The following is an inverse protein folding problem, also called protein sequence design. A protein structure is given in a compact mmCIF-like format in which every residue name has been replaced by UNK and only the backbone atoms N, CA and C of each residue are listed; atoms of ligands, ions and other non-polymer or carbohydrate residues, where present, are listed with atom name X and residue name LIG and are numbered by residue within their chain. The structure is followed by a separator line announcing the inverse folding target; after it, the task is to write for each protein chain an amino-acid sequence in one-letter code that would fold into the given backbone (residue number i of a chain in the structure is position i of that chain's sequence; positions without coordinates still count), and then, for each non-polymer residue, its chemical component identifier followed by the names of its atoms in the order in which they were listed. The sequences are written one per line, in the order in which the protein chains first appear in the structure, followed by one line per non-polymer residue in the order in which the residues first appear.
data_IF_191245166795
#
_entry.id   IF_191245166795
#
_cell.length_a   1.000
_cell.length_b   1.000
_cell.length_c   1.000
_cell.angle_alpha   90.00
_cell.angle_beta   90.00
_cell.angle_gamma   90.00
#
_symmetry.space_group_name_H-M   'P 1'
#
loop_
_entity.id
_entity.type
_entity.pdbx_description
1 polymer ?
#
# COMPACT_ATOMS: atom_id res chain seq x y z
N UNK A 1 -1.77 -17.36 18.00
CA UNK A 1 -1.42 -16.26 19.09
C UNK A 1 -0.32 -16.62 18.90
N UNK A 2 0.78 -16.54 18.06
CA UNK A 2 2.72 -16.48 18.78
C UNK A 2 2.60 -15.20 19.27
N UNK A 3 2.85 -15.20 20.53
CA UNK A 3 3.24 -13.34 20.90
C UNK A 3 4.18 -13.26 20.45
N UNK A 4 4.75 -12.33 20.04
CA UNK A 4 6.05 -11.87 19.04
C UNK A 4 7.03 -11.03 20.98
N UNK A 5 7.25 -12.06 21.77
CA UNK A 5 8.17 -12.17 23.28
C UNK A 5 9.52 -11.41 22.59
N UNK A 6 9.66 -10.01 22.95
CA UNK A 6 10.89 -9.51 23.36
C UNK A 6 11.67 -10.22 24.57
N UNK A 7 12.03 -11.47 23.92
CA UNK A 7 13.30 -12.27 25.23
C UNK A 7 14.61 -11.42 24.40
N UNK A 8 14.65 -9.71 24.33
CA UNK A 8 16.24 -9.15 24.54
C UNK A 8 16.35 -9.04 25.61
N UNK A 9 17.61 -10.25 25.78
CA UNK A 9 18.64 -9.69 26.81
C UNK A 9 18.72 -7.98 27.07
N UNK A 10 18.69 -7.83 28.45
CA UNK A 10 18.61 -6.29 28.86
C UNK A 10 19.98 -5.86 28.46
N UNK A 11 21.01 -6.59 28.30
CA UNK A 11 22.11 -6.40 28.65
C UNK A 11 23.06 -7.10 27.58
N UNK A 12 22.48 -6.79 25.72
CA UNK A 12 23.15 -7.72 24.98
C UNK A 12 23.68 -6.81 24.06
N UNK A 13 23.58 -5.44 24.08
CA UNK A 13 23.66 -4.50 23.13
C UNK A 13 22.93 -4.32 22.08
N UNK A 14 21.50 -4.95 21.77
CA UNK A 14 21.21 -4.80 21.09
C UNK A 14 19.78 -4.06 20.53
N UNK A 15 19.47 -3.81 19.72
CA UNK A 15 17.75 -3.24 19.49
C UNK A 15 16.81 -3.77 20.54
N UNK A 16 16.29 -2.85 21.34
CA UNK A 16 15.60 -3.51 22.90
C UNK A 16 16.01 -3.72 23.78
N UNK A 17 17.30 -3.41 24.51
CA UNK A 17 17.81 -3.42 25.14
C UNK A 17 17.60 -2.30 26.49
N UNK A 18 18.07 -2.75 27.53
CA UNK A 18 18.14 -1.06 28.29
C UNK A 18 18.94 -0.28 28.08
N UNK A 19 20.30 -0.15 27.79
CA UNK A 19 20.84 0.60 26.89
C UNK A 19 20.59 1.76 26.20
N UNK A 20 20.13 0.76 24.80
CA UNK A 20 19.27 1.04 23.60
C UNK A 20 17.90 2.12 24.20
N UNK A 21 17.26 1.54 25.14
CA UNK A 21 15.82 2.30 25.36
C UNK A 21 16.40 3.45 25.93
N UNK A 22 17.42 3.66 26.48
CA UNK A 22 17.67 4.74 27.95
C UNK A 22 18.32 5.54 26.25
N UNK A 23 19.40 5.19 25.95
CA UNK A 23 19.90 6.23 24.97
C UNK A 23 19.01 6.75 23.56
N UNK A 24 17.79 6.22 23.19
CA UNK A 24 16.94 6.29 22.42
C UNK A 24 15.48 7.48 22.99
N UNK A 25 15.68 7.10 24.30
CA UNK A 25 14.86 8.38 25.31
C UNK A 25 15.32 9.53 25.37
N UNK A 26 16.86 9.45 25.65
CA UNK A 26 17.67 10.64 25.92
C UNK A 26 18.04 11.18 24.81
N UNK A 27 18.37 10.83 23.15
CA UNK A 27 18.41 11.54 22.43
C UNK A 27 17.12 12.06 21.85
N UNK A 28 15.91 11.59 21.80
CA UNK A 28 14.41 12.06 21.69
C UNK A 28 14.37 13.29 22.98
N UNK A 29 14.40 13.73 24.16
CA UNK A 29 14.80 14.66 25.16
C UNK A 29 15.52 15.99 24.59
N UNK A 30 16.87 14.86 24.03
CA UNK A 30 18.10 16.14 23.57
C UNK A 30 17.07 16.86 22.41
N UNK A 31 16.58 16.10 21.44
CA UNK A 31 15.75 16.30 20.21
C UNK A 31 15.12 17.49 20.28
N UNK A 32 14.02 17.44 21.79
CA UNK A 32 12.77 18.44 22.11
C UNK A 32 13.36 19.81 21.75
N UNK A 33 12.55 20.66 21.08
CA UNK A 33 12.52 22.28 21.28
C UNK A 33 12.37 22.40 22.46
N UNK A 34 12.70 22.55 23.55
CA UNK A 34 12.08 23.13 24.65
C UNK A 34 11.62 24.54 25.06
N UNK A 35 11.26 24.89 23.87
CA UNK A 35 10.73 26.32 24.29
C UNK A 35 9.34 26.86 24.12
N UNK A 36 8.52 25.64 24.35
CA UNK A 36 6.47 25.90 24.80
C UNK A 36 6.80 24.84 25.63
N UNK A 37 5.82 25.24 26.38
CA UNK A 37 4.44 23.92 27.12
C UNK A 37 3.50 23.18 26.47
N UNK A 38 3.76 22.08 26.49
CA UNK A 38 2.80 21.03 25.95
C UNK A 38 1.88 20.79 26.91
N UNK A 39 0.65 20.26 26.72
CA UNK A 39 -0.30 19.89 27.26
C UNK A 39 -1.06 18.74 27.06
N UNK A 40 -0.50 17.66 27.44
CA UNK A 40 -1.54 16.39 27.14
C UNK A 40 -2.54 15.94 28.32
N UNK A 41 -3.86 15.39 27.64
CA UNK A 41 -5.13 14.74 28.47
C UNK A 41 -5.34 13.50 27.72
N UNK A 42 -5.61 12.86 28.70
CA UNK A 42 -6.53 11.39 28.31
C UNK A 42 -8.30 11.85 28.81
N UNK A 43 -9.15 11.90 26.89
CA UNK A 43 -10.04 12.47 26.48
C UNK A 43 -10.95 11.63 25.92
N UNK A 44 -12.24 11.62 25.58
CA UNK A 44 -13.20 10.93 24.95
C UNK A 44 -12.64 11.70 23.47
N UNK A 45 -12.62 11.54 22.10
CA UNK A 45 -12.26 11.99 21.09
C UNK A 45 -13.65 12.91 20.57
N UNK A 46 -14.85 11.94 21.10
CA UNK A 46 -16.01 12.10 20.35
C UNK A 46 -16.92 13.12 20.60
N UNK A 47 -16.32 13.25 22.68
CA UNK A 47 -17.23 14.02 23.38
C UNK A 47 -16.51 15.45 23.74
N UNK A 48 -15.14 15.30 23.81
CA UNK A 48 -14.25 16.44 25.04
C UNK A 48 -13.50 17.22 23.90
N UNK A 49 -13.33 16.90 22.69
CA UNK A 49 -12.62 17.66 21.79
C UNK A 49 -13.24 19.25 21.53
N UNK A 50 -14.86 18.78 21.54
CA UNK A 50 -15.45 19.88 20.93
C UNK A 50 -15.83 20.98 21.83
N UNK A 51 -15.34 21.25 22.51
CA UNK A 51 -14.88 22.39 23.65
C UNK A 51 -13.51 22.86 23.23
N UNK A 52 -12.96 22.26 22.65
CA UNK A 52 -11.71 23.20 21.75
C UNK A 52 -11.85 24.00 21.20
N UNK A 53 -11.04 25.71 21.00
CA UNK A 53 -11.10 26.48 19.81
C UNK A 53 -10.99 25.59 18.47
N UNK A 54 -10.70 27.13 17.24
CA UNK A 54 -10.07 26.37 16.37
C UNK A 54 -8.37 25.42 16.55
N UNK A 55 -8.23 24.14 15.92
CA UNK A 55 -7.48 23.21 16.10
C UNK A 55 -6.93 22.52 14.33
N UNK A 56 -5.51 22.54 14.43
CA UNK A 56 -5.26 21.67 13.45
C UNK A 56 -5.63 20.10 13.92
N UNK A 57 -5.90 19.25 13.11
CA UNK A 57 -6.58 17.80 13.35
C UNK A 57 -5.12 16.78 12.56
N UNK A 58 -4.41 16.09 13.60
CA UNK A 58 -3.69 15.57 12.39
C UNK A 58 -3.96 14.03 14.21
N UNK A 59 -4.16 12.68 13.21
CA UNK A 59 -4.95 11.96 13.63
C UNK A 59 -4.76 10.11 13.30
N UNK A 60 -4.61 9.26 14.17
CA UNK A 60 -3.89 7.92 13.39
C UNK A 60 -5.51 7.19 14.21
N UNK A 61 -6.77 6.96 13.31
CA UNK A 61 -7.97 6.38 14.18
C UNK A 61 -7.83 5.30 14.25
N UNK A 62 -8.46 4.50 15.37
CA UNK A 62 -8.47 2.63 15.25
C UNK A 62 -8.63 2.24 14.45
N UNK A 63 -8.21 0.68 14.70
CA UNK A 63 -8.33 -0.21 13.44
C UNK A 63 -9.25 -1.35 13.27
N UNK A 64 -10.93 -0.46 12.91
CA UNK A 64 -11.64 -2.04 12.96
C UNK A 64 -11.82 -2.93 13.97
N UNK A 65 -11.42 -3.81 13.25
CA UNK A 65 -11.29 -5.36 13.96
C UNK A 65 -9.66 -6.00 14.53
N UNK A 66 -8.72 -5.14 14.44
CA UNK A 66 -7.75 -5.45 14.27
C UNK A 66 -6.84 -5.68 15.36
N UNK A 67 -6.76 -5.00 17.01
CA UNK A 67 -6.56 -5.27 18.04
C UNK A 67 -7.09 -4.49 19.12
N UNK A 68 -7.21 -5.22 19.84
CA UNK A 68 -7.88 -5.36 21.53
C UNK A 68 -7.08 -4.55 22.33
N UNK A 69 -6.91 -2.80 22.17
CA UNK A 69 -5.95 -2.63 22.82
C UNK A 69 -5.76 -2.93 24.00
N UNK A 70 -7.53 -2.17 24.35
CA UNK A 70 -7.29 -2.22 26.20
C UNK A 70 -7.29 -3.82 26.60
N UNK A 71 -7.52 -4.84 26.11
CA UNK A 71 -7.38 -6.21 26.26
C UNK A 71 -5.69 -6.35 26.79
N UNK A 72 -4.88 -5.85 25.49
CA UNK A 72 -3.63 -6.11 25.34
C UNK A 72 -3.00 -4.96 26.80
N UNK A 73 -3.26 -4.07 26.84
CA UNK A 73 -3.62 -2.91 28.07
C UNK A 73 -3.36 -3.25 29.20
N UNK A 74 -4.27 -4.39 29.38
CA UNK A 74 -3.79 -4.97 30.98
C UNK A 74 -2.74 -5.84 31.63
N UNK A 75 -1.95 -5.98 30.78
CA UNK A 75 -0.69 -6.62 30.77
C UNK A 75 0.07 -5.78 31.63
N UNK A 76 0.21 -4.36 31.18
CA UNK A 76 1.04 -3.29 31.26
C UNK A 76 0.52 -2.42 32.66
N UNK A 77 -0.93 -2.30 32.48
CA UNK A 77 -1.61 -1.85 33.70
C UNK A 77 -1.58 -2.28 34.91
N UNK A 78 -1.05 -3.49 35.04
CA UNK A 78 -0.94 -4.22 36.91
C UNK A 78 0.60 -3.70 37.12
N UNK A 79 1.09 -3.25 36.17
CA UNK A 79 2.56 -3.01 36.44
C UNK A 79 3.11 -1.29 36.90
N UNK A 80 2.41 -0.68 35.70
CA UNK A 80 2.26 0.98 35.36
C UNK A 80 1.69 1.21 37.11
N UNK A 81 0.50 0.96 37.33
CA UNK A 81 -0.42 0.75 38.64
C UNK A 81 0.73 1.22 39.71
N UNK A 82 1.27 -0.27 39.85
CA UNK A 82 2.00 -0.29 41.15
C UNK A 82 2.87 1.38 40.92
N UNK A 83 3.43 1.77 39.96
CA UNK A 83 4.59 2.66 40.25
C UNK A 83 4.11 4.10 39.89
N UNK A 84 2.76 4.30 39.07
CA UNK A 84 2.39 5.16 39.04
C UNK A 84 0.90 6.29 39.32
N UNK A 85 0.42 4.71 40.23
CA UNK A 85 -1.20 5.47 41.05
C UNK A 85 -0.60 6.80 41.69
N UNK A 86 0.58 6.89 42.38
CA UNK A 86 0.58 8.27 43.11
C UNK A 86 0.62 9.57 41.99
N UNK A 87 0.80 9.43 40.89
CA UNK A 87 1.21 9.99 39.86
C UNK A 87 -0.23 10.49 39.00
N UNK A 88 -0.92 9.23 38.44
CA UNK A 88 -2.14 9.26 37.76
C UNK A 88 -2.90 8.14 38.63
N UNK A 89 -4.06 9.32 39.77
CA UNK A 89 -4.36 8.33 40.65
C UNK A 89 -6.20 8.18 40.02
N UNK A 90 -6.39 9.07 39.00
CA UNK A 90 -7.46 8.99 38.27
C UNK A 90 -7.52 7.65 37.06
N UNK A 91 -6.09 7.37 36.40
CA UNK A 91 -5.87 6.70 35.48
C UNK A 91 -6.01 4.89 36.22
N UNK A 92 -5.43 5.35 37.21
CA UNK A 92 -4.90 3.73 37.95
C UNK A 92 -6.16 3.04 39.50
N UNK A 93 -7.02 3.93 39.00
CA UNK A 93 -8.05 3.80 39.99
C UNK A 93 -9.05 2.31 40.03
N UNK A 94 -9.29 1.90 38.74
CA UNK A 94 -9.71 0.39 38.22
C UNK A 94 -9.12 -0.70 38.42
N UNK A 95 -9.80 -1.63 39.07
CA UNK A 95 -8.79 -2.88 38.50
C UNK A 95 -8.17 -3.40 37.28
N UNK A 96 -9.00 -3.07 36.03
CA UNK A 96 -8.34 -3.60 34.87
C UNK A 96 -8.49 -2.11 33.97
N UNK A 97 -7.97 -1.99 32.71
CA UNK A 97 -8.42 -0.74 32.23
C UNK A 97 -10.03 -0.90 31.34
N UNK A 98 -10.22 0.20 30.60
CA UNK A 98 -11.84 0.44 30.84
C UNK A 98 -11.93 -0.06 29.06
N UNK A 99 -12.85 -1.56 29.09
CA UNK A 99 -13.36 -1.76 27.66
C UNK A 99 -14.06 -0.99 26.95
N UNK A 100 -15.05 -0.67 27.68
CA UNK A 100 -16.83 -0.18 26.87
C UNK A 100 -16.72 0.91 26.10
N UNK A 101 -15.54 1.75 26.16
CA UNK A 101 -15.41 2.54 25.75
C UNK A 101 -13.94 2.94 24.54
N UNK A 102 -13.85 1.69 24.24
CA UNK A 102 -12.39 1.50 23.18
C UNK A 102 -13.44 1.32 22.26
N UNK A 103 -13.32 1.75 20.67
CA UNK A 103 -13.53 2.00 19.63
C UNK A 103 -13.31 0.51 18.57
N UNK A 104 -13.66 -0.34 19.29
CA UNK A 104 -13.18 -1.80 18.27
C UNK A 104 -14.30 -2.49 17.68
N UNK A 105 -14.22 -3.07 16.38
CA UNK A 105 -15.48 -3.86 16.03
C UNK A 105 -15.00 -5.52 16.51
N UNK A 106 -15.40 -5.19 17.79
CA UNK A 106 -15.17 -6.78 18.24
C UNK A 106 -16.58 -7.64 18.06
N UNK A 107 -16.87 -8.84 17.79
CA UNK A 107 -18.18 -9.26 18.03
C UNK A 107 -18.25 -10.10 19.41
N UNK A 108 -17.30 -10.49 20.11
CA UNK A 108 -17.08 -11.12 21.24
C UNK A 108 -17.14 -9.93 22.52
N UNK A 109 -17.18 -8.82 21.78
CA UNK A 109 -17.88 -7.10 23.44
C UNK A 109 -19.39 -7.05 23.02
N UNK A 110 -20.19 -7.54 21.80
CA UNK A 110 -21.55 -7.27 21.39
C UNK A 110 -22.16 -8.70 21.13
N UNK A 111 -21.91 -9.40 22.24
CA UNK A 111 -22.23 -10.62 22.43
C UNK A 111 -23.02 -11.89 21.40
N UNK A 112 -21.69 -11.89 20.50
CA UNK A 112 -21.31 -12.76 19.32
C UNK A 112 -21.86 -11.71 18.03
N UNK A 113 -22.55 -10.97 18.46
CA UNK A 113 -23.25 -9.85 16.97
C UNK A 113 -21.59 -9.22 15.73
N UNK A 114 -21.48 -9.93 15.08
CA UNK A 114 -20.89 -8.44 14.53
C UNK A 114 -21.35 -7.48 13.90
N UNK A 115 -22.98 -7.47 13.67
CA UNK A 115 -23.26 -6.16 12.84
C UNK A 115 -23.41 -5.17 13.95
N UNK A 116 -23.86 -5.81 15.40
CA UNK A 116 -23.74 -5.13 16.58
C UNK A 116 -22.84 -3.86 16.67
N UNK A 117 -21.30 -5.01 16.95
CA UNK A 117 -20.35 -4.49 16.63
C UNK A 117 -19.52 -3.25 15.66
N UNK A 118 -20.00 -3.84 13.93
CA UNK A 118 -20.17 -2.84 13.40
C UNK A 118 -20.62 -1.48 14.00
N UNK A 119 -21.89 -1.72 14.33
CA UNK A 119 -22.77 -0.50 14.02
C UNK A 119 -22.29 0.63 15.54
N UNK A 120 -21.71 -0.03 16.31
CA UNK A 120 -20.76 0.53 17.58
C UNK A 120 -19.81 1.28 16.99
N UNK A 121 -18.81 0.68 16.39
CA UNK A 121 -17.68 1.49 15.44
C UNK A 121 -17.79 2.31 14.58
N UNK A 122 -19.31 2.17 13.52
CA UNK A 122 -19.29 3.17 12.78
C UNK A 122 -20.19 4.51 13.34
N UNK A 123 -20.62 3.90 14.71
CA UNK A 123 -21.34 5.34 15.06
C UNK A 123 -20.14 5.88 15.41
N UNK A 124 -19.52 5.58 16.50
CA UNK A 124 -18.43 5.77 17.26
C UNK A 124 -17.26 6.78 16.56
N UNK A 125 -17.15 6.38 15.51
CA UNK A 125 -15.68 6.70 14.17
C UNK A 125 -16.82 8.51 13.76
N UNK A 126 -17.49 8.41 13.04
CA UNK A 126 -18.63 9.57 13.02
C UNK A 126 -18.86 10.34 13.81
N UNK A 127 -19.08 10.27 15.34
CA UNK A 127 -19.02 11.13 16.16
C UNK A 127 -17.42 11.64 16.76
N UNK A 128 -16.66 10.65 16.45
CA UNK A 128 -15.24 11.51 16.98
C UNK A 128 -15.17 12.44 15.33
N UNK A 129 -15.29 12.08 14.15
CA UNK A 129 -14.77 12.84 13.26
C UNK A 129 -15.87 14.15 13.12
N UNK A 130 -16.83 13.56 13.40
CA UNK A 130 -18.13 14.95 13.46
C UNK A 130 -17.12 16.23 14.58
N UNK A 131 -16.93 16.01 15.63
CA UNK A 131 -16.10 16.32 16.91
C UNK A 131 -14.98 17.12 16.15
N UNK A 132 -14.04 16.68 15.27
CA UNK A 132 -13.17 16.93 15.08
C UNK A 132 -13.43 17.72 13.81
N UNK A 133 -14.56 17.52 13.00
CA UNK A 133 -15.15 18.79 12.03
C UNK A 133 -15.30 20.28 12.98
N UNK A 134 -16.13 20.03 13.82
CA UNK A 134 -16.46 20.96 14.59
C UNK A 134 -15.30 22.32 14.68
N UNK A 135 -14.38 21.26 15.41
CA UNK A 135 -13.06 22.46 15.53
C UNK A 135 -11.97 22.82 14.80
N UNK A 136 -12.25 22.23 13.52
CA UNK A 136 -11.14 21.73 12.51
C UNK A 136 -10.98 23.43 11.86
N UNK A 137 -9.68 23.67 12.02
CA UNK A 137 -9.22 24.89 11.15
C UNK A 137 -9.37 24.83 9.74
N UNK A 138 -9.80 25.74 9.27
CA UNK A 138 -10.22 25.79 7.45
C UNK A 138 -9.01 26.24 6.55
N UNK A 139 -7.94 26.74 7.73
CA UNK A 139 -6.84 27.15 6.83
C UNK A 139 -5.71 25.76 6.73
N UNK A 140 -6.03 25.04 7.38
CA UNK A 140 -4.69 23.59 7.43
C UNK A 140 -5.61 22.25 6.92
N UNK A 141 -4.95 21.30 5.91
CA UNK A 141 -6.33 19.97 6.05
C UNK A 141 -6.14 19.49 7.71
N UNK A 142 -6.90 18.74 7.93
CA UNK A 142 -7.20 17.75 8.92
C UNK A 142 -6.12 16.15 8.24
N UNK A 143 -5.19 15.72 9.00
CA UNK A 143 -4.47 14.73 8.69
C UNK A 143 -4.71 13.62 9.17
N UNK A 144 -4.84 12.39 8.23
CA UNK A 144 -5.70 10.57 8.96
C UNK A 144 -4.75 9.98 8.43
N UNK A 145 -3.74 9.37 9.71
CA UNK A 145 -2.82 7.91 9.56
C UNK A 145 -3.95 6.93 8.75
N UNK A 146 -3.58 6.27 8.38
CA UNK A 146 -3.88 4.79 8.41
C UNK A 146 -2.56 3.91 7.43
N UNK A 147 -2.64 2.52 8.43
CA UNK A 147 -1.92 1.92 7.94
C UNK A 147 -2.26 0.10 8.24
N UNK A 148 -3.93 -0.04 7.13
CA UNK A 148 -4.24 -0.92 7.12
C UNK A 148 -4.38 -1.49 6.13
N UNK A 149 -3.72 -2.69 5.51
CA UNK A 149 -3.90 -3.50 4.08
C UNK A 149 -5.76 -3.98 4.15
N UNK A 150 -6.31 -3.43 2.86
CA UNK A 150 -7.48 -3.85 2.50
C UNK A 150 -7.38 -5.10 2.33
N UNK A 151 -7.81 -6.10 3.34
CA UNK A 151 -7.88 -7.38 2.91
C UNK A 151 -9.18 -8.04 2.59
N UNK A 152 -9.67 -8.14 1.33
CA UNK A 152 -10.87 -8.76 1.13
C UNK A 152 -10.60 -10.32 1.81
N UNK A 153 -11.29 -10.00 3.37
CA UNK A 153 -11.54 -11.34 3.62
C UNK A 153 -12.26 -11.91 2.68
N UNK A 154 -12.10 -12.79 1.78
CA UNK A 154 -13.14 -13.93 1.21
C UNK A 154 -12.81 -15.07 2.05
N UNK A 155 -13.19 -14.86 3.64
CA UNK A 155 -13.15 -15.93 4.19
C UNK A 155 -14.85 -17.01 4.67
N UNK A 156 -14.25 -17.65 3.33
CA UNK A 156 -15.90 -18.45 3.36
C UNK A 156 -14.91 -19.35 2.63
N UNK A 157 -14.18 -20.08 3.05
CA UNK A 157 -14.55 -21.74 2.44
C UNK A 157 -15.91 -22.39 2.56
N UNK A 158 -16.96 -21.64 1.90
CA UNK A 158 -18.20 -22.66 1.78
C UNK A 158 -18.54 -22.60 0.30
N UNK A 159 -18.18 -23.62 -0.43
CA UNK A 159 -18.28 -23.82 -1.41
C UNK A 159 -20.22 -23.98 -1.70
N UNK A 160 -20.41 -23.03 -2.20
CA UNK A 160 -21.36 -22.49 -2.39
C UNK A 160 -21.87 -21.73 -4.08
N UNK A 161 -21.88 -22.82 -4.85
CA UNK A 161 -21.80 -22.20 -6.72
C UNK A 161 -22.80 -21.44 -6.94
N UNK A 162 -23.03 -19.94 -6.25
CA UNK A 162 -24.10 -18.78 -6.78
C UNK A 162 -22.90 -17.68 -7.54
N UNK A 163 -23.40 -17.31 -8.52
CA UNK A 163 -22.83 -16.07 -9.43
C UNK A 163 -23.54 -15.11 -8.75
N UNK A 164 -23.36 -14.52 -7.41
CA UNK A 164 -23.79 -13.52 -6.96
C UNK A 164 -23.05 -12.89 -5.86
N UNK A 165 -22.83 -11.13 -6.36
CA UNK A 165 -22.32 -10.53 -5.13
C UNK A 165 -21.89 -10.84 -3.98
N UNK A 166 -21.11 -11.67 -3.29
CA UNK A 166 -20.88 -12.34 -2.00
C UNK A 166 -20.93 -11.15 -0.69
N UNK A 167 -21.66 -11.04 0.08
CA UNK A 167 -22.32 -9.87 1.18
C UNK A 167 -20.64 -10.32 1.97
N UNK A 168 -19.98 -10.14 1.40
CA UNK A 168 -18.39 -10.06 2.76
C UNK A 168 -18.16 -8.85 3.18
N UNK A 169 -17.50 -8.94 4.42
CA UNK A 169 -17.47 -7.72 5.93
C UNK A 169 -16.78 -6.93 5.17
N UNK A 170 -17.78 -5.52 5.60
CA UNK A 170 -17.06 -4.18 5.07
C UNK A 170 -15.64 -3.74 5.41
N UNK A 171 -14.96 -3.28 4.93
CA UNK A 171 -13.70 -3.12 5.24
C UNK A 171 -13.23 -2.19 5.96
N UNK A 172 -11.96 -2.14 6.89
CA UNK A 172 -11.87 -0.72 8.11
C UNK A 172 -11.63 0.61 7.13
N UNK A 173 -11.13 0.35 6.04
CA UNK A 173 -11.60 1.87 4.69
C UNK A 173 -12.90 2.16 4.27
N UNK A 174 -13.57 1.20 4.34
CA UNK A 174 -14.91 1.34 3.94
C UNK A 174 -15.45 2.09 5.18
N UNK A 175 -15.45 1.67 6.48
CA UNK A 175 -16.12 2.14 7.98
C UNK A 175 -15.44 3.15 7.85
N UNK A 176 -14.31 3.53 7.72
CA UNK A 176 -13.28 4.74 8.14
C UNK A 176 -14.31 6.19 7.49
N UNK A 177 -13.77 5.59 5.96
CA UNK A 177 -14.07 6.62 5.37
C UNK A 177 -15.41 7.30 4.97
N UNK A 178 -16.42 5.94 5.07
CA UNK A 178 -18.11 6.93 5.04
C UNK A 178 -17.90 7.17 7.06
N UNK A 179 -17.28 7.06 7.79
CA UNK A 179 -17.47 7.80 8.98
C UNK A 179 -16.89 9.72 8.56
N UNK A 180 -15.97 9.25 7.96
CA UNK A 180 -15.47 11.19 7.63
C UNK A 180 -16.06 11.55 6.45
N UNK A 181 -16.94 10.66 5.67
CA UNK A 181 -17.57 11.51 4.53
C UNK A 181 -18.73 12.12 5.16
N UNK A 182 -19.69 11.49 5.95
CA UNK A 182 -20.55 11.93 7.05
C UNK A 182 -20.54 12.55 7.55
N UNK A 183 -19.46 12.88 8.47
CA UNK A 183 -18.57 14.09 9.22
C UNK A 183 -18.72 15.60 8.14
N UNK A 184 -18.65 15.12 6.60
CA UNK A 184 -18.60 16.45 5.96
C UNK A 184 -17.14 16.31 5.86
N UNK A 185 -15.94 15.64 5.64
CA UNK A 185 -14.87 15.93 5.19
C UNK A 185 -14.68 15.55 3.73
N UNK A 186 -13.71 15.92 3.08
CA UNK A 186 -13.13 15.38 1.49
C UNK A 186 -12.04 15.01 1.92
N UNK A 187 -11.74 14.19 0.91
CA UNK A 187 -10.12 13.53 0.55
C UNK A 187 -9.93 14.55 -0.51
N UNK A 188 -8.16 15.30 -0.20
CA UNK A 188 -7.85 16.24 -1.08
C UNK A 188 -6.06 15.95 -1.33
N UNK A 189 -5.77 14.84 -1.05
CA UNK A 189 -4.56 14.00 -1.29
C UNK A 189 -4.19 12.94 -0.63
N UNK A 190 -3.18 12.37 -0.65
CA UNK A 190 -2.52 10.91 -0.23
C UNK A 190 -1.07 11.35 0.03
N UNK A 191 -0.58 10.71 0.99
CA UNK A 191 0.56 10.12 0.71
C UNK A 191 0.79 9.18 1.76
N UNK A 192 2.25 7.71 1.01
CA UNK A 192 2.38 7.21 1.49
C UNK A 192 3.82 7.43 1.98
N UNK A 193 3.53 7.29 3.14
CA UNK A 193 4.57 7.26 4.35
C UNK A 193 5.23 5.79 4.91
N UNK A 194 6.83 5.82 4.91
CA UNK A 194 7.61 4.27 4.85
C UNK A 194 7.72 4.67 6.69
N UNK A 195 7.19 3.97 7.37
CA UNK A 195 7.77 3.90 8.36
C UNK A 195 7.98 3.27 9.24
N UNK A 196 7.46 2.20 8.74
CA UNK A 196 7.76 0.35 8.87
C UNK A 196 9.52 0.48 8.98
N UNK A 197 9.78 0.02 10.19
CA UNK A 197 11.21 -0.49 10.25
C UNK A 197 11.48 -2.08 9.41
N UNK A 198 12.47 -2.20 8.49
CA UNK A 198 12.87 -3.47 8.06
C UNK A 198 13.59 -4.52 8.68
N UNK A 199 13.28 -4.26 9.84
CA UNK A 199 13.39 -5.39 11.01
C UNK A 199 12.34 -6.17 11.68
N UNK A 200 10.73 -5.60 11.10
CA UNK A 200 9.16 -6.47 11.37
C UNK A 200 9.44 -7.38 11.22
N UNK A 201 9.56 -8.94 12.06
CA UNK A 201 9.63 -10.08 11.78
C UNK A 201 8.30 -10.48 10.85
N UNK A 202 7.15 -9.80 11.10
CA UNK A 202 6.01 -10.41 10.18
C UNK A 202 6.38 -9.75 8.50
N UNK A 203 7.45 -8.42 8.24
CA UNK A 203 7.83 -8.54 7.42
C UNK A 203 8.90 -9.14 6.81
N UNK A 204 9.51 -10.10 6.96
CA UNK A 204 10.35 -10.82 6.61
C UNK A 204 9.89 -11.76 5.66
N UNK A 205 10.06 -11.74 4.69
CA UNK A 205 9.61 -12.87 3.62
C UNK A 205 7.91 -12.42 3.14
N UNK A 206 7.37 -12.11 3.96
CA UNK A 206 5.71 -11.30 2.94
C UNK A 206 5.86 -10.52 2.57
N UNK A 207 4.91 -10.18 1.57
CA UNK A 207 4.37 -8.84 1.10
C UNK A 207 3.22 -8.54 2.33
N UNK A 208 3.97 -7.29 3.11
CA UNK A 208 3.29 -7.35 4.01
C UNK A 208 3.58 -5.80 3.72
N UNK A 209 2.36 -4.65 4.25
CA UNK A 209 2.16 -3.20 3.89
C UNK A 209 3.82 -2.78 3.96
N UNK A 210 4.24 -2.36 3.43
CA UNK A 210 5.88 -1.30 3.59
C UNK A 210 4.81 0.17 4.32
N UNK A 211 4.17 0.87 4.15
CA UNK A 211 3.94 1.88 3.92
C UNK A 211 2.58 2.75 5.32
N UNK A 212 2.23 3.49 5.50
CA UNK A 212 1.47 3.83 6.35
C UNK A 212 0.73 5.21 5.39
N UNK A 213 -0.76 4.97 4.63
CA UNK A 213 -1.50 6.16 3.79
C UNK A 213 -1.65 7.39 4.47
N UNK A 214 -1.15 8.52 4.12
CA UNK A 214 -1.97 9.79 5.15
C UNK A 214 -2.76 10.71 4.17
N UNK A 215 -3.70 10.43 4.50
CA UNK A 215 -4.93 11.62 4.00
C UNK A 215 -4.61 12.90 4.49
N UNK A 216 -5.02 13.53 3.20
CA UNK A 216 -4.85 14.82 3.51
C UNK A 216 -6.53 15.15 3.08
N UNK A 217 -7.35 15.65 4.04
CA UNK A 217 -8.91 16.01 4.53
C UNK A 217 -9.00 17.33 4.49
N UNK A 218 -10.09 17.99 3.77
CA UNK A 218 -10.22 19.18 4.05
C UNK A 218 -11.95 19.09 4.02
N UNK A 219 -12.82 19.92 4.88
CA UNK A 219 -13.81 20.41 4.49
C UNK A 219 -14.57 20.40 3.16
N UNK A 220 -15.56 19.37 2.92
CA UNK A 220 -16.56 19.71 1.89
C UNK A 220 -17.12 20.48 1.97
N UNK A 221 -17.34 21.38 0.51
CA UNK A 221 -17.82 22.54 0.12
C UNK A 221 -19.14 22.51 0.22
N UNK A 222 -20.26 23.52 1.11
CA UNK A 222 -21.56 23.35 0.92
C UNK A 222 -22.48 23.19 -0.21
N UNK A 223 -21.53 23.94 -1.55
CA UNK A 223 -22.19 24.36 -2.85
C UNK A 223 -21.28 22.39 -3.76
N UNK A 224 -20.65 21.60 -3.03
CA UNK A 224 -20.93 20.36 -3.61
C UNK A 224 -21.93 19.91 -4.87
N UNK A 225 -21.26 19.76 -6.06
CA UNK A 225 -22.51 19.41 -6.81
C UNK A 225 -22.68 17.79 -6.71
N UNK A 226 -23.65 17.49 -6.90
CA UNK A 226 -24.52 16.24 -7.23
C UNK A 226 -23.85 15.78 -8.70
N UNK A 227 -23.36 14.13 -8.64
CA UNK A 227 -22.78 13.87 -9.70
C UNK A 227 -23.53 12.11 -10.27
N UNK A 228 -23.43 12.03 -11.66
CA UNK A 228 -23.91 10.72 -11.81
C UNK A 228 -22.82 9.90 -11.83
N UNK A 229 -23.15 8.39 -11.70
CA UNK A 229 -22.06 7.02 -11.75
C UNK A 229 -21.08 8.03 -12.63
N UNK A 230 -21.68 7.56 -13.71
CA UNK A 230 -21.06 8.13 -15.33
C UNK A 230 -20.34 9.16 -15.06
N UNK A 231 -20.81 10.33 -14.37
CA UNK A 231 -19.52 11.47 -14.45
C UNK A 231 -18.58 11.12 -13.56
N UNK A 232 -18.50 10.49 -12.24
CA UNK A 232 -17.90 9.92 -11.46
C UNK A 232 -17.22 9.11 -12.00
N UNK A 233 -17.33 8.29 -12.88
CA UNK A 233 -16.03 7.22 -13.60
C UNK A 233 -15.18 8.26 -14.62
N UNK A 234 -16.04 8.99 -15.20
CA UNK A 234 -15.82 9.87 -16.60
C UNK A 234 -14.07 10.59 -15.49
N UNK A 235 -14.72 10.92 -14.81
CA UNK A 235 -13.51 12.30 -13.79
C UNK A 235 -12.31 11.01 -13.32
N UNK A 236 -12.97 10.19 -12.92
CA UNK A 236 -12.10 9.20 -12.00
C UNK A 236 -10.86 8.28 -13.27
N UNK A 237 -11.35 8.05 -14.39
CA UNK A 237 -10.30 7.41 -15.45
C UNK A 237 -9.75 8.92 -16.01
N UNK A 238 -9.96 10.17 -15.85
CA UNK A 238 -9.53 11.22 -16.51
C UNK A 238 -8.32 11.75 -15.13
N UNK A 239 -8.38 11.82 -14.12
CA UNK A 239 -7.63 12.23 -13.17
C UNK A 239 -6.69 10.90 -12.36
N UNK A 240 -7.13 9.48 -12.06
CA UNK A 240 -6.49 8.60 -11.60
C UNK A 240 -4.97 7.99 -12.14
N UNK A 241 -5.04 8.60 -13.45
CA UNK A 241 -3.34 8.00 -14.36
C UNK A 241 -2.48 9.00 -13.97
N UNK A 242 -2.63 10.73 -13.39
CA UNK A 242 -1.73 11.28 -13.27
C UNK A 242 -1.94 11.08 -11.63
N UNK A 243 -2.54 10.77 -11.16
CA UNK A 243 -2.47 10.37 -9.88
C UNK A 243 -1.38 9.38 -9.39
N UNK A 244 -1.54 8.18 -10.01
CA UNK A 244 -0.69 6.87 -9.84
C UNK A 244 0.65 7.26 -10.34
N UNK A 245 0.92 8.20 -11.33
CA UNK A 245 1.94 8.81 -12.21
C UNK A 245 2.95 9.19 -10.94
N UNK A 246 2.34 10.61 -10.14
CA UNK A 246 2.89 10.65 -9.28
C UNK A 246 3.61 9.70 -7.77
N UNK A 247 2.56 9.34 -7.55
CA UNK A 247 2.71 7.69 -6.80
C UNK A 247 3.94 6.84 -6.95
N UNK A 248 3.96 6.51 -8.38
CA UNK A 248 4.94 5.50 -9.14
C UNK A 248 6.51 6.89 -8.78
N UNK A 249 6.58 8.03 -9.38
CA UNK A 249 7.34 8.69 -8.64
C UNK A 249 8.25 8.53 -7.70
N UNK A 250 7.44 8.72 -6.56
CA UNK A 250 7.54 8.51 -5.15
C UNK A 250 8.58 6.73 -5.02
N UNK A 251 8.57 6.18 -5.83
CA UNK A 251 8.87 4.74 -5.71
C UNK A 251 7.89 3.79 -4.77
N UNK A 252 6.89 4.45 -4.28
CA UNK A 252 6.05 3.32 -3.23
C UNK A 252 6.23 1.68 -3.76
N UNK A 253 6.02 1.18 -3.15
CA UNK A 253 6.19 -0.76 -3.09
C UNK A 253 4.75 -0.78 -4.17
N UNK A 254 4.64 -1.80 -4.65
CA UNK A 254 3.83 -2.31 -5.80
C UNK A 254 2.73 -3.02 -4.48
N UNK A 255 2.92 -3.44 -3.55
CA UNK A 255 2.38 -3.69 -2.39
C UNK A 255 1.16 -3.18 -1.82
N UNK A 256 2.17 -1.58 -1.61
CA UNK A 256 1.58 0.13 -1.02
C UNK A 256 0.40 0.38 -2.30
N UNK A 257 0.70 -0.13 -3.68
CA UNK A 257 -0.62 1.38 -4.67
C UNK A 257 -1.06 1.14 -4.38
N UNK A 258 -2.28 -0.23 -4.13
CA UNK A 258 -3.37 0.16 -4.26
C UNK A 258 -4.20 0.78 -3.25
N UNK A 259 -3.46 0.66 -2.11
CA UNK A 259 -3.92 1.35 -0.55
C UNK A 259 -3.95 3.18 -1.41
N UNK A 260 -2.57 3.63 -1.64
CA UNK A 260 -2.42 4.24 -2.16
C UNK A 260 -3.16 5.36 -2.98
N UNK A 261 -3.56 4.28 -3.78
CA UNK A 261 -4.96 4.86 -5.21
C UNK A 261 -5.87 5.08 -4.71
N UNK A 262 -6.49 4.89 -3.38
CA UNK A 262 -7.73 4.66 -2.81
C UNK A 262 -7.25 6.62 -2.32
N UNK A 263 -6.41 7.06 -1.89
CA UNK A 263 -6.51 8.45 -1.93
C UNK A 263 -7.25 9.48 -2.85
N UNK A 264 -6.08 9.60 -4.18
CA UNK A 264 -6.67 10.02 -5.04
C UNK A 264 -8.12 9.69 -6.13
N UNK A 265 -8.84 9.03 -6.01
CA UNK A 265 -9.30 7.76 -5.98
C UNK A 265 -10.57 8.43 -5.68
N UNK A 266 -10.95 8.59 -4.32
CA UNK A 266 -11.67 9.53 -3.08
C UNK A 266 -11.62 10.39 -3.10
N UNK A 267 -10.68 11.30 -3.55
CA UNK A 267 -10.57 12.42 -3.67
C UNK A 267 -11.46 12.97 -5.32
N UNK A 268 -11.65 12.52 -6.30
CA UNK A 268 -12.72 12.27 -6.85
C UNK A 268 -14.04 11.85 -6.38
N UNK A 269 -14.13 10.71 -5.56
CA UNK A 269 -15.54 11.01 -4.99
C UNK A 269 -16.22 11.82 -3.84
N UNK A 270 -15.45 12.16 -3.01
CA UNK A 270 -15.60 13.04 -2.32
C UNK A 270 -15.73 14.46 -2.13
N UNK A 271 -15.49 14.82 -3.27
CA UNK A 271 -15.79 16.04 -3.46
C UNK A 271 -16.87 16.41 -4.43
N UNK A 272 -17.67 15.89 -4.87
CA UNK A 272 -19.24 15.84 -5.37
C UNK A 272 -20.05 15.32 -3.76
N UNK A 273 -21.02 16.12 -3.56
CA UNK A 273 -21.93 16.05 -2.59
C UNK A 273 -22.94 15.08 -2.17
N UNK A 274 -23.01 14.58 -3.60
CA UNK A 274 -23.19 12.52 -3.66
C UNK A 274 -23.23 12.86 -4.94
N UNK A 275 -22.82 11.15 -5.26
CA UNK A 275 -22.91 10.19 -6.44
C UNK A 275 -24.46 9.23 -6.57
N UNK A 276 -24.63 9.67 -7.56
CA UNK A 276 -26.01 8.83 -7.69
C UNK A 276 -25.90 8.00 -9.00
N UNK A 277 -26.75 6.78 -8.30
CA UNK A 277 -26.77 5.45 -9.07
C UNK A 277 -27.96 6.04 -10.09
N UNK A 278 -28.39 4.59 -10.87
CA UNK A 278 -29.51 4.81 -11.37
C UNK A 278 -30.86 4.77 -11.09
N UNK A 279 -30.74 4.15 -10.19
CA UNK A 279 -32.27 4.26 -9.13
C UNK A 279 -32.24 4.84 -8.35
N UNK A 280 -31.63 6.01 -8.48
CA UNK A 280 -32.18 7.25 -7.68
C UNK A 280 -31.64 7.36 -6.37
N UNK A 281 -30.52 6.51 -5.68
CA UNK A 281 -29.96 5.90 -4.39
C UNK A 281 -28.82 6.40 -4.86
N UNK A 282 -27.89 7.28 -3.13
CA UNK A 282 -26.79 7.14 -3.13
C UNK A 282 -25.57 6.10 -3.34
N UNK A 283 -24.41 6.51 -4.16
CA UNK A 283 -23.55 5.05 -4.42
C UNK A 283 -23.00 5.29 -2.67
N UNK A 284 -22.78 4.22 -2.18
CA UNK A 284 -22.06 3.81 -1.23
C UNK A 284 -20.25 4.19 -1.36
N UNK A 285 -19.62 3.91 -0.66
CA UNK A 285 -17.96 4.06 -0.13
C UNK A 285 -17.40 2.39 -1.01
N UNK A 286 -18.23 1.52 -0.10
CA UNK A 286 -17.76 0.14 -1.14
C UNK A 286 -17.69 0.18 -2.52
N UNK A 287 -18.75 0.30 -3.63
CA UNK A 287 -19.04 1.01 -4.60
C UNK A 287 -17.93 1.85 -5.28
N UNK A 288 -17.28 2.59 -4.66
CA UNK A 288 -16.96 3.82 -4.59
C UNK A 288 -15.10 3.09 -4.92
N UNK A 289 -14.65 2.50 -3.81
CA UNK A 289 -13.64 1.65 -3.59
C UNK A 289 -13.46 0.80 -5.00
N UNK A 290 -14.61 0.28 -5.01
CA UNK A 290 -14.36 -0.80 -6.07
C UNK A 290 -14.39 -0.58 -7.67
N UNK A 291 -15.10 0.86 -7.91
CA UNK A 291 -14.61 1.31 -8.80
C UNK A 291 -13.19 1.91 -9.18
N UNK A 292 -13.14 2.20 -7.99
CA UNK A 292 -11.39 3.07 -8.08
C UNK A 292 -10.18 1.95 -8.27
N UNK A 293 -10.38 0.44 -8.02
CA UNK A 293 -9.58 -0.53 -8.07
C UNK A 293 -9.90 -0.86 -9.16
N UNK A 294 -11.11 -1.03 -9.80
CA UNK A 294 -11.12 -1.73 -11.73
C UNK A 294 -10.65 -0.78 -11.85
N UNK A 295 -10.45 0.84 -11.94
CA UNK A 295 -10.16 1.72 -12.54
C UNK A 295 -8.15 1.60 -12.83
N UNK A 296 -8.03 1.51 -11.71
CA UNK A 296 -6.14 1.16 -11.21
C UNK A 296 -5.75 0.02 -12.16
N UNK A 297 -6.98 -0.68 -12.28
CA UNK A 297 -6.52 -2.11 -13.23
C UNK A 297 -6.47 -1.76 -14.57
N UNK A 298 -7.34 -0.87 -14.99
CA UNK A 298 -7.73 -0.43 -16.20
C UNK A 298 -6.05 0.28 -16.61
N UNK A 299 -5.88 0.64 -16.09
CA UNK A 299 -4.93 2.08 -16.48
C UNK A 299 -3.37 1.49 -16.36
N UNK A 300 -3.43 0.27 -15.30
CA UNK A 300 -2.20 -0.26 -15.50
C UNK A 300 -1.73 -1.60 -16.65
N UNK A 301 -3.44 -1.78 -17.32
CA UNK A 301 -3.37 -2.57 -18.57
C UNK A 301 -3.12 -1.69 -19.44
N UNK A 302 -3.30 -0.18 -19.80
CA UNK A 302 -3.32 0.65 -20.60
C UNK A 302 -2.07 0.96 -21.05
N UNK A 303 -1.08 1.01 -19.99
CA UNK A 303 0.12 1.44 -19.80
C UNK A 303 0.85 -0.29 -20.84
N UNK A 304 0.28 -0.95 -20.93
CA UNK A 304 0.55 -2.49 -22.09
C UNK A 304 1.21 -1.92 -23.29
N UNK A 305 0.27 -1.28 -23.87
CA UNK A 305 0.57 -0.33 -25.36
C UNK A 305 2.15 0.11 -25.08
N UNK A 306 2.80 0.82 -24.31
CA UNK A 306 4.24 1.06 -24.23
C UNK A 306 5.08 0.00 -24.47
N UNK A 307 4.72 -1.49 -23.95
CA UNK A 307 5.58 -2.73 -23.69
C UNK A 307 5.91 -2.44 -25.69
N UNK A 308 7.33 -3.29 -25.99
CA UNK A 308 7.42 -4.06 -26.75
C UNK A 308 6.76 -5.51 -27.25
N UNK A 309 6.26 -6.23 -28.46
CA UNK A 309 5.63 -7.25 -29.16
C UNK A 309 5.53 -7.95 -28.33
N UNK A 310 6.85 -8.66 -27.89
CA UNK A 310 7.79 -9.89 -27.25
C UNK A 310 7.23 -9.58 -25.77
N UNK A 311 7.02 -8.81 -25.22
CA UNK A 311 6.57 -8.39 -23.51
C UNK A 311 5.47 -8.39 -23.68
N UNK A 312 4.41 -7.30 -24.66
CA UNK A 312 3.04 -8.06 -24.16
C UNK A 312 2.62 -9.30 -24.64
N UNK A 313 3.07 -10.44 -25.50
CA UNK A 313 3.15 -11.33 -25.61
C UNK A 313 3.50 -12.19 -24.02
N UNK A 314 4.56 -11.96 -23.39
CA UNK A 314 4.95 -12.77 -22.40
C UNK A 314 4.19 -12.39 -21.39
N UNK A 315 3.71 -10.97 -21.20
CA UNK A 315 2.77 -11.18 -20.10
C UNK A 315 1.25 -11.53 -20.19
N UNK A 316 0.93 -11.21 -21.67
CA UNK A 316 -0.57 -12.21 -21.63
C UNK A 316 -0.15 -13.71 -21.56
N UNK A 317 0.88 -14.54 -22.00
CA UNK A 317 0.95 -15.45 -21.32
C UNK A 317 1.16 -16.20 -19.56
N UNK A 318 2.07 -15.25 -19.39
CA UNK A 318 2.23 -14.98 -17.71
C UNK A 318 0.87 -14.95 -16.97
N UNK A 319 -0.25 -14.23 -17.67
CA UNK A 319 -1.91 -14.05 -16.74
C UNK A 319 -2.55 -15.23 -17.39
N UNK A 320 -2.20 -16.14 -18.19
CA UNK A 320 -3.08 -17.29 -18.32
C UNK A 320 -2.59 -18.31 -17.52
N UNK A 321 -1.64 -18.47 -17.59
CA UNK A 321 -0.07 -19.80 -17.47
C UNK A 321 0.72 -19.55 -16.67
N UNK A 322 0.97 -18.35 -15.90
CA UNK A 322 1.98 -18.01 -14.73
C UNK A 322 3.31 -18.60 -15.46
N UNK A 323 4.12 -19.15 -14.69
CA UNK A 323 5.27 -19.70 -15.19
C UNK A 323 5.79 -21.36 -15.74
N UNK A 324 4.11 -21.59 -15.90
CA UNK A 324 3.85 -22.89 -16.00
C UNK A 324 4.24 -23.77 -17.54
N UNK A 325 4.08 -24.55 -18.00
CA UNK A 325 3.84 -25.26 -19.21
C UNK A 325 2.84 -24.94 -20.05
N UNK A 326 2.57 -24.56 -21.12
CA UNK A 326 1.26 -24.58 -22.18
C UNK A 326 0.81 -24.75 -23.30
N UNK A 327 0.18 -24.99 -23.74
CA UNK A 327 -0.11 -25.75 -25.43
C UNK A 327 0.67 -24.93 -26.08
N UNK A 328 1.29 -25.43 -27.15
CA UNK A 328 2.05 -24.95 -28.70
C UNK A 328 1.13 -24.00 -29.30
N UNK A 329 0.05 -24.68 -29.23
CA UNK A 329 -0.88 -23.96 -30.12
C UNK A 329 -2.10 -22.91 -29.61
N UNK A 330 -1.81 -22.45 -28.23
CA UNK A 330 -2.10 -21.76 -27.30
C UNK A 330 -0.69 -20.17 -27.79
N UNK A 331 -0.05 -20.66 -27.82
CA UNK A 331 1.45 -19.91 -27.45
C UNK A 331 1.59 -19.27 -29.19
N UNK A 332 1.29 -20.13 -30.37
CA UNK A 332 1.06 -19.63 -31.27
C UNK A 332 -0.10 -18.57 -31.55
N UNK A 333 -1.49 -18.89 -31.26
CA UNK A 333 -2.50 -17.65 -31.32
C UNK A 333 -1.76 -16.66 -31.13
N UNK A 334 -1.42 -16.52 -29.80
CA UNK A 334 -1.62 -15.70 -29.19
C UNK A 334 -0.42 -14.28 -29.62
N UNK A 335 1.09 -15.42 -30.15
CA UNK A 335 1.79 -14.58 -30.84
C UNK A 335 1.34 -14.20 -32.12
N UNK A 336 0.74 -14.63 -32.60
CA UNK A 336 0.00 -13.64 -33.83
C UNK A 336 -0.89 -12.56 -33.79
N UNK A 337 -1.89 -12.99 -32.46
CA UNK A 337 -2.48 -11.40 -31.50
C UNK A 337 -1.74 -10.45 -31.45
N UNK A 338 -0.28 -10.85 -31.05
CA UNK A 338 0.40 -9.43 -30.70
C UNK A 338 0.99 -9.51 -31.40
N UNK A 339 1.67 -9.82 -32.78
CA UNK A 339 2.23 -9.37 -33.71
C UNK A 339 3.56 -9.94 -33.52
N UNK A 340 4.02 -11.30 -33.22
CA UNK A 340 4.80 -11.76 -32.37
C UNK A 340 5.53 -13.48 -32.99
N UNK A 341 6.42 -14.05 -33.17
CA UNK A 341 6.45 -15.08 -33.67
C UNK A 341 7.31 -16.45 -32.26
N UNK A 342 6.74 -17.22 -32.01
CA UNK A 342 7.26 -18.61 -31.50
C UNK A 342 9.23 -18.23 -31.09
N UNK A 343 9.23 -18.60 -32.20
CA UNK A 343 10.80 -18.59 -32.67
C UNK A 343 11.48 -17.66 -32.01
N UNK A 344 10.94 -16.08 -32.47
CA UNK A 344 11.74 -14.89 -32.03
C UNK A 344 11.63 -14.78 -30.62
N UNK A 345 10.65 -15.09 -29.85
CA UNK A 345 10.34 -15.66 -28.75
C UNK A 345 11.63 -16.32 -27.70
N UNK A 346 11.69 -17.49 -28.80
CA UNK A 346 12.82 -18.38 -28.16
C UNK A 346 14.52 -17.98 -28.31
N UNK A 347 14.65 -17.24 -29.78
CA UNK A 347 15.93 -16.80 -29.79
C UNK A 347 15.61 -15.45 -28.62
N UNK A 348 15.21 -14.72 -28.98
CA UNK A 348 14.95 -13.61 -27.59
C UNK A 348 15.57 -14.01 -26.39
N UNK A 349 15.55 -15.06 -25.85
CA UNK A 349 15.53 -15.51 -24.38
C UNK A 349 14.53 -15.61 -23.54
N UNK A 350 13.05 -15.46 -23.84
CA UNK A 350 11.69 -15.61 -22.94
C UNK A 350 11.32 -16.20 -23.10
N UNK A 351 11.01 -17.49 -23.95
CA UNK A 351 10.57 -19.14 -23.73
C UNK A 351 11.15 -19.92 -24.07
N UNK A 352 10.81 -20.78 -23.93
CA UNK A 352 11.34 -22.42 -24.10
C UNK A 352 10.44 -23.19 -24.79
N UNK A 353 10.29 -23.26 -25.73
CA UNK A 353 9.45 -24.40 -26.75
C UNK A 353 9.92 -25.94 -27.00
N UNK A 354 9.48 -27.07 -26.12
CA UNK A 354 10.36 -27.97 -26.69
C UNK A 354 9.13 -29.14 -26.69
N UNK A 355 8.94 -30.44 -27.09
CA UNK A 355 7.56 -31.11 -27.00
C UNK A 355 6.24 -30.65 -27.09
N UNK A 356 6.24 -29.86 -28.17
CA UNK A 356 4.60 -29.17 -28.17
C UNK A 356 4.32 -27.99 -27.19
N UNK A 357 5.35 -28.20 -25.62
CA UNK A 357 4.67 -27.04 -24.67
C UNK A 357 5.73 -25.82 -25.08
N UNK A 358 5.11 -24.84 -24.30
CA UNK A 358 6.36 -23.96 -23.82
C UNK A 358 5.72 -23.42 -22.66
N UNK A 359 6.43 -22.29 -22.43
CA UNK A 359 6.79 -22.43 -20.90
C UNK A 359 8.42 -20.73 -20.90
N UNK A 360 7.52 -19.78 -20.23
CA UNK A 360 8.69 -18.87 -20.06
C UNK A 360 10.08 -19.49 -19.44
N UNK A 361 10.95 -18.84 -19.50
CA UNK A 361 12.16 -18.91 -19.10
C UNK A 361 12.09 -18.49 -17.12
N UNK A 362 12.65 -19.38 -16.82
CA UNK A 362 13.18 -18.98 -15.42
C UNK A 362 14.26 -18.12 -15.28
N UNK A 363 13.94 -17.12 -13.78
CA UNK A 363 15.25 -16.36 -13.51
C UNK A 363 16.76 -17.39 -13.17
N UNK A 364 16.55 -18.66 -13.20
CA UNK A 364 17.94 -19.12 -12.88
C UNK A 364 18.35 -19.75 -14.23
N UNK A 365 17.57 -19.26 -15.36
CA UNK A 365 17.89 -20.15 -16.25
C UNK A 365 18.78 -19.12 -17.32
N UNK A 366 18.30 -18.07 -16.94
CA UNK A 366 18.42 -16.73 -17.66
C UNK A 366 20.52 -16.83 -18.06
N UNK A 367 21.13 -16.03 -19.11
CA UNK A 367 22.55 -16.19 -19.19
C UNK A 367 23.23 -15.69 -17.87
N UNK A 368 24.22 -15.70 -17.71
CA UNK A 368 24.43 -15.10 -16.49
C UNK A 368 25.55 -13.78 -16.81
N UNK A 369 26.07 -13.75 -17.92
CA UNK A 369 26.83 -12.57 -18.81
C UNK A 369 26.34 -12.05 -19.50
N UNK A 370 25.07 -12.06 -19.22
CA UNK A 370 23.79 -10.75 -20.16
C UNK A 370 24.64 -9.59 -19.75
N UNK A 371 24.08 -8.85 -20.81
CA UNK A 371 24.76 -7.25 -21.33
C UNK A 371 24.22 -6.55 -21.65
N UNK A 372 23.47 -5.82 -21.12
CA UNK A 372 22.55 -4.81 -21.83
C UNK A 372 22.99 -3.71 -23.29
N UNK A 373 24.53 -3.64 -23.36
CA UNK A 373 25.14 -2.86 -24.28
C UNK A 373 25.43 -4.11 -25.47
N UNK A 374 25.10 -5.10 -25.26
CA UNK A 374 25.56 -6.02 -26.47
C UNK A 374 24.43 -6.75 -27.02
N UNK A 375 23.66 -6.51 -26.12
CA UNK A 375 22.35 -6.61 -26.83
C UNK A 375 21.30 -5.99 -27.71
N UNK A 376 21.37 -6.40 -29.03
CA UNK A 376 20.59 -5.89 -30.23
C UNK A 376 19.25 -5.61 -30.27
N UNK A 377 18.95 -6.28 -29.27
CA UNK A 377 16.85 -6.10 -29.14
C UNK A 377 16.37 -6.32 -27.65
N UNK A 378 16.85 -5.71 -26.59
CA UNK A 378 16.38 -5.51 -25.41
C UNK A 378 14.72 -5.03 -25.58
N UNK A 379 14.22 -6.54 -24.97
CA UNK A 379 13.29 -6.65 -24.38
C UNK A 379 12.90 -6.50 -22.64
N UNK A 380 11.69 -5.52 -22.73
CA UNK A 380 11.30 -5.29 -21.32
C UNK A 380 10.97 -6.09 -20.69
N UNK A 381 10.90 -7.74 -20.67
CA UNK A 381 10.54 -8.72 -20.22
C UNK A 381 11.76 -9.19 -19.59
N UNK A 382 12.57 -9.07 -20.51
CA UNK A 382 13.98 -9.66 -20.05
C UNK A 382 15.09 -9.11 -19.16
N UNK A 383 14.57 -7.77 -19.74
CA UNK A 383 15.58 -6.75 -18.69
C UNK A 383 14.74 -6.87 -16.97
N UNK A 384 13.83 -6.66 -16.88
CA UNK A 384 13.06 -7.28 -15.23
C UNK A 384 13.33 -8.47 -14.97
N UNK A 385 13.54 -9.50 -15.76
CA UNK A 385 13.66 -10.75 -15.34
C UNK A 385 15.33 -10.11 -14.70
N UNK A 386 16.32 -10.15 -15.67
CA UNK A 386 18.07 -9.89 -15.14
C UNK A 386 17.56 -9.13 -14.16
N UNK A 387 17.19 -7.75 -13.87
CA UNK A 387 17.02 -6.89 -12.45
C UNK A 387 17.61 -7.25 -11.87
N UNK A 388 16.02 -8.59 -11.51
CA UNK A 388 15.56 -8.83 -10.42
C UNK A 388 16.48 -9.89 -9.90
N UNK A 389 17.06 -11.14 -10.63
CA UNK A 389 18.23 -11.79 -10.34
C UNK A 389 19.67 -10.95 -9.81
N UNK A 390 20.08 -10.11 -10.47
CA UNK A 390 21.26 -9.10 -10.56
C UNK A 390 21.19 -9.00 -9.23
N UNK A 391 20.14 -8.17 -8.58
CA UNK A 391 19.71 -7.63 -7.41
C UNK A 391 19.93 -8.97 -6.09
N UNK A 392 19.21 -9.91 -6.54
CA UNK A 392 19.08 -10.90 -5.57
C UNK A 392 20.77 -12.19 -5.57
N UNK A 393 21.14 -11.89 -6.62
CA UNK A 393 22.69 -12.66 -6.59
C UNK A 393 23.53 -12.33 -6.34
N UNK A 394 23.65 -10.73 -6.72
CA UNK A 394 24.99 -9.65 -6.64
C UNK A 394 24.93 -8.25 -6.57
N UNK A 395 23.74 -8.12 -5.68
CA UNK A 395 23.23 -7.03 -4.88
C UNK A 395 23.16 -5.80 -5.48
N UNK A 396 22.84 -4.99 -5.00
CA UNK A 396 22.08 -3.17 -4.94
C UNK A 396 23.43 -2.51 -5.91
N UNK A 397 24.33 -2.65 -5.78
CA UNK A 397 25.37 -2.24 -6.53
C UNK A 397 25.69 -2.98 -7.77
N UNK A 398 25.49 -4.08 -8.14
CA UNK A 398 25.64 -4.31 -10.10
C UNK A 398 24.31 -4.38 -10.60
N UNK A 399 23.29 -4.34 -9.60
CA UNK A 399 22.15 -3.97 -10.50
C UNK A 399 21.63 -2.51 -10.66
N UNK A 400 22.11 -1.50 -9.82
CA UNK A 400 22.95 -0.10 -9.91
C UNK A 400 23.20 0.19 -11.79
N UNK A 401 24.39 -0.82 -11.66
CA UNK A 401 25.34 -0.28 -12.91
C UNK A 401 24.56 -1.03 -14.00
N UNK A 402 23.68 -1.90 -14.01
CA UNK A 402 23.25 -2.57 -15.09
C UNK A 402 22.02 -1.52 -15.30
N UNK A 403 21.25 -0.90 -14.25
CA UNK A 403 20.10 -0.05 -14.85
C UNK A 403 20.81 1.22 -15.36
N UNK A 404 22.40 1.88 -15.06
CA UNK A 404 22.82 2.84 -15.73
C UNK A 404 22.94 2.68 -16.89
N UNK A 405 23.24 1.54 -17.71
CA UNK A 405 23.73 1.08 -18.69
C UNK A 405 21.98 1.35 -19.51
N UNK A 406 21.02 0.81 -18.75
CA UNK A 406 19.88 0.63 -19.68
C UNK A 406 18.87 1.99 -19.87
N UNK A 407 19.73 3.38 -19.26
CA UNK A 407 18.99 4.07 -19.73
C UNK A 407 17.43 4.49 -19.19
N UNK A 408 17.24 4.93 -20.09
CA UNK A 408 15.73 5.05 -19.54
C UNK A 408 14.35 3.54 -20.52
N UNK A 409 14.97 3.05 -20.52
CA UNK A 409 14.56 1.55 -21.24
C UNK A 409 14.10 0.96 -18.98
N UNK A 410 14.97 1.30 -18.09
CA UNK A 410 15.08 1.39 -17.04
C UNK A 410 13.71 1.23 -16.11
N UNK A 411 12.88 2.44 -16.52
CA UNK A 411 11.93 3.26 -16.22
C UNK A 411 10.85 2.26 -16.65
N UNK A 412 10.59 2.01 -17.89
CA UNK A 412 9.83 1.20 -18.51
C UNK A 412 9.67 -0.38 -18.18
N UNK A 413 10.63 -1.16 -17.78
CA UNK A 413 11.07 -1.88 -16.90
C UNK A 413 10.35 -1.83 -15.24
N UNK A 414 10.42 -1.17 -14.56
CA UNK A 414 9.75 -1.00 -13.51
C UNK A 414 7.71 -0.46 -13.46
N UNK A 415 7.55 0.09 -14.84
CA UNK A 415 6.47 0.36 -14.80
C UNK A 415 5.90 -1.72 -15.02
N UNK A 416 6.92 -2.63 -16.06
CA UNK A 416 6.39 -3.87 -15.98
C UNK A 416 6.19 -4.10 -15.11
N UNK A 417 6.65 -4.17 -13.67
CA UNK A 417 7.23 -4.80 -12.57
C UNK A 417 5.84 -4.47 -11.66
N UNK A 418 5.40 -3.33 -12.09
CA UNK A 418 4.02 -3.05 -11.35
C UNK A 418 3.10 -3.97 -11.86
N UNK A 419 2.88 -3.72 -12.82
CA UNK A 419 2.02 -4.56 -13.91
C UNK A 419 1.86 -6.25 -13.73
N UNK A 420 3.37 -7.04 -13.38
CA UNK A 420 3.37 -8.27 -13.31
C UNK A 420 3.31 -8.48 -11.73
N UNK A 421 3.49 -7.67 -10.95
CA UNK A 421 3.14 -7.65 -9.45
C UNK A 421 1.27 -7.77 -9.18
N UNK A 422 0.63 -6.86 -10.01
CA UNK A 422 -0.87 -6.62 -9.83
C UNK A 422 -1.04 -8.21 -10.50
N UNK A 423 -1.09 -8.50 -11.63
CA UNK A 423 -1.49 -10.39 -12.19
C UNK A 423 -0.64 -11.16 -10.86
N UNK A 424 -0.03 -10.91 -10.50
CA UNK A 424 0.71 -11.83 -9.59
C UNK A 424 -0.77 -12.06 -7.89
N UNK A 425 -1.05 -10.84 -7.15
CA UNK A 425 -1.47 -10.68 -6.37
C UNK A 425 -3.17 -11.02 -6.86
N UNK A 426 -3.55 -10.99 -7.80
CA UNK A 426 -5.04 -11.34 -8.17
C UNK A 426 -5.06 -12.86 -8.52
N UNK A 427 -4.03 -13.47 -9.09
CA UNK A 427 -3.40 -15.12 -9.33
C UNK A 427 -3.16 -15.74 -8.22
N UNK A 428 -2.89 -14.93 -7.00
CA UNK A 428 -2.63 -15.26 -5.71
C UNK A 428 -0.80 -16.14 -5.43
N UNK A 429 -0.13 -15.61 -6.72
CA UNK A 429 0.66 -16.00 -6.78
C UNK A 429 2.44 -15.00 -5.95
N UNK A 430 1.97 -15.60 -4.84
CA UNK A 430 2.96 -15.28 -3.54
C UNK A 430 4.79 -14.63 -4.30
N UNK A 431 5.11 -15.98 -4.22
CA UNK A 431 6.41 -16.07 -4.65
C UNK A 431 7.13 -15.19 -5.68
N UNK A 432 6.02 -15.25 -6.66
CA UNK A 432 6.55 -13.63 -8.18
C UNK A 432 6.50 -12.87 -7.83
N UNK A 433 5.29 -12.26 -7.05
CA UNK A 433 5.09 -11.13 -6.31
C UNK A 433 6.06 -10.68 -5.43
N UNK A 434 6.77 -11.23 -4.81
CA UNK A 434 7.87 -10.83 -3.75
C UNK A 434 8.65 -10.71 -4.22
N UNK A 435 9.53 -11.04 -5.71
CA UNK A 435 10.42 -10.66 -6.46
C UNK A 435 10.45 -9.37 -7.39
N UNK A 436 8.72 -9.08 -7.81
CA UNK A 436 8.50 -8.13 -8.32
C UNK A 436 8.61 -6.62 -7.66
N UNK A 437 7.86 -6.82 -6.17
CA UNK A 437 7.86 -6.06 -5.18
C UNK A 437 9.08 -5.45 -4.28
N UNK A 438 10.12 -6.59 -4.68
CA UNK A 438 11.57 -6.29 -4.14
C UNK A 438 12.30 -5.01 -5.01
N UNK A 439 12.21 -5.67 -6.28
CA UNK A 439 12.59 -4.60 -7.27
C UNK A 439 12.00 -3.30 -7.05
N UNK A 440 11.37 -2.99 -7.04
CA UNK A 440 10.10 -1.78 -6.89
C UNK A 440 10.85 -0.61 -5.65
N UNK A 441 11.04 -1.56 -4.43
CA UNK A 441 11.41 -1.12 -3.26
C UNK A 441 12.78 -0.94 -3.09
N UNK A 442 13.50 -1.80 -4.17
CA UNK A 442 15.21 -1.30 -4.07
C UNK A 442 15.55 -0.11 -5.05
N UNK A 443 14.38 0.31 -6.04
CA UNK A 443 14.71 1.35 -7.13
C UNK A 443 14.69 2.65 -6.53
N UNK A 444 14.82 3.49 -5.71
CA UNK A 444 15.68 4.92 -4.97
C UNK A 444 16.76 4.15 -4.93
N UNK A 445 17.49 3.53 -4.28
CA UNK A 445 18.58 3.10 -3.88
C UNK A 445 19.87 3.11 -5.21
N UNK A 446 19.08 1.99 -5.81
CA UNK A 446 19.51 1.83 -7.18
C UNK A 446 19.44 3.25 -7.76
N UNK A 447 19.02 3.74 -8.15
CA UNK A 447 18.84 5.06 -8.76
C UNK A 447 20.18 5.72 -8.39
N UNK A 448 20.15 6.08 -6.94
CA UNK A 448 20.92 6.83 -6.08
C UNK A 448 22.73 6.33 -6.50
N UNK A 449 22.84 4.91 -6.42
CA UNK A 449 23.81 4.42 -6.88
C UNK A 449 23.92 4.44 -8.08
N UNK A 450 23.32 4.54 -8.90
CA UNK A 450 23.60 4.17 -10.55
C UNK A 450 23.88 5.90 -11.16
N UNK A 451 23.36 7.05 -10.00
CA UNK A 451 23.31 7.90 -10.34
C UNK A 451 25.36 8.77 -9.88
N UNK A 452 25.41 7.79 -8.59
CA UNK A 452 26.78 8.13 -8.00
C UNK A 452 28.39 7.50 -8.63
N UNK A 453 27.54 6.67 -9.53
CA UNK A 453 28.11 5.91 -10.81
C UNK A 453 28.82 7.16 -12.04
N UNK A 454 27.76 6.96 -12.40
CA UNK A 454 27.63 8.35 -13.21
C UNK A 454 28.44 9.61 -13.24
N UNK A 455 28.66 10.08 -11.83
CA UNK A 455 30.00 11.20 -11.06
C UNK A 455 31.00 10.71 -11.06
N UNK A 456 31.38 9.26 -11.08
CA UNK A 456 32.54 9.04 -10.88
C UNK A 456 33.50 8.71 -12.39
N UNK A 457 32.94 8.57 -13.70
CA UNK A 457 32.95 8.35 -14.75
C UNK A 457 33.79 9.93 -15.53
N UNK A 458 35.39 10.15 -15.81
CA UNK A 458 35.57 11.23 -16.24
C UNK A 458 34.56 11.13 -17.55
N UNK A 459 34.91 12.94 -17.31
CA UNK A 459 34.03 13.95 -18.71
C UNK A 459 35.07 13.24 -19.63
N UNK A 460 35.00 12.54 -20.62
CA UNK A 460 35.29 12.67 -21.66
C UNK A 460 35.66 13.53 -22.45
N UNK A 461 36.79 14.36 -21.92
CA UNK A 461 37.47 15.27 -22.90
C UNK A 461 36.93 14.94 -24.54
N UNK A 462 35.89 16.20 -24.91
CA UNK A 462 36.17 16.03 -26.82
C UNK A 462 37.27 16.31 -26.30
N UNK A 463 38.04 15.98 -27.35
CA UNK A 463 39.30 16.32 -28.15
C UNK A 463 38.55 16.62 -29.51
N UNK A 464 38.70 18.22 -29.41
CA UNK A 464 38.29 18.92 -30.53
C UNK A 464 39.37 19.90 -31.24
N UNK A 465 39.65 19.18 -31.99
CA UNK A 465 40.94 19.65 -32.91
C UNK A 465 42.50 19.42 -32.23
#
# INVERSE_FOLDING_TARGET
MVWDFPEVNPFAGAGGDWAGIVDAATKTIAGFPASVEGKCRQLDAASAISSWGTAIISTDPPYYDNIGYADLSDFFYLWLRRMLSCVYPTLFSTLLTPKGNELIASAHRHGGSHDKARDFFEKGMGEAFSAARLVHSPQYPAIVYYAFKQTETDDSDEDDGDEGFSQSASTGWETMLEAMLRAGFAVDGTWPSRTEGGTRLIAMGTNALASSIVLSCRPRSGDAPLATRREFLRALKQELPDGLKHLKQGSIAPVDLAQAAIGPGMAVFTRYARVMEADGSPMKVRQALALINQTLDEVLAEQEGEFDADTRWALAWFEQNGMDDGAFGTAETLSKAKNTAVNALVEAGIVQARGGKVRLLRREELPADWNPTTDIRLRHWEIVQHLIRTLNQLGELSAAAMMHQLGGMAETARDLAYRLYSICERKKWADEALAYNGLVIAWPELTKLALAERSKAPERQSEMF
#
